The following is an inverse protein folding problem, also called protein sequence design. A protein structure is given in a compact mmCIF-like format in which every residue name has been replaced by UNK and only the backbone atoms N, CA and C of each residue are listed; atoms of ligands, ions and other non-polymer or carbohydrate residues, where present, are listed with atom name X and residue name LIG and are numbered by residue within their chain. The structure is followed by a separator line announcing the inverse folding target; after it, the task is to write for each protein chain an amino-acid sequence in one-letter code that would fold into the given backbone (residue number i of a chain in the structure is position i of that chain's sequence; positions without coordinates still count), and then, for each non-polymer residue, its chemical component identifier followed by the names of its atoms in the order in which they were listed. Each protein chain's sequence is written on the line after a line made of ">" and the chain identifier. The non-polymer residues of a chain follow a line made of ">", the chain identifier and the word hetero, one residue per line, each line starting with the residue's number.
data_IF_484747722411
#
_entry.id   IF_484747722411
#
_cell.length_a   1.000
_cell.length_b   1.000
_cell.length_c   1.000
_cell.angle_alpha   90.00
_cell.angle_beta   90.00
_cell.angle_gamma   90.00
#
_symmetry.space_group_name_H-M   'P 1'
#
loop_
_entity.id
_entity.type
_entity.pdbx_description
1 polymer ?
#
# COMPACT_ATOMS: atom_id res chain seq x y z
N UNK A 1 4.22 1.99 6.15
CA UNK A 1 4.66 2.71 5.62
C UNK A 1 3.72 4.28 5.45
N UNK A 2 3.76 5.23 5.04
CA UNK A 2 3.38 6.71 5.05
C UNK A 2 2.78 6.28 3.46
N UNK A 3 1.57 6.67 3.29
CA UNK A 3 1.12 6.87 1.56
C UNK A 3 0.55 8.65 1.48
N UNK A 4 1.14 9.44 0.26
CA UNK A 4 1.03 10.02 -0.28
C UNK A 4 0.22 10.45 -1.30
N UNK A 5 -0.12 12.02 -1.37
CA UNK A 5 -0.73 12.30 -2.55
C UNK A 5 -0.27 11.89 -3.98
N UNK A 6 1.52 11.93 -4.31
CA UNK A 6 1.95 11.73 -5.00
C UNK A 6 2.24 10.35 -5.68
N UNK A 7 2.23 9.38 -4.21
CA UNK A 7 2.44 8.09 -4.59
C UNK A 7 1.09 7.61 -5.17
N UNK A 8 0.08 8.16 -5.26
CA UNK A 8 -1.43 7.92 -5.83
C UNK A 8 -1.90 8.45 -7.12
N UNK A 9 -1.11 9.47 -7.59
CA UNK A 9 -1.16 10.12 -8.84
C UNK A 9 -1.42 9.63 -10.23
N UNK A 10 -0.91 8.39 -10.23
CA UNK A 10 -0.85 7.09 -11.13
C UNK A 10 -0.68 5.57 -11.06
N UNK A 11 -1.31 5.01 -11.60
CA UNK A 11 -0.77 3.22 -11.23
C UNK A 11 0.76 3.57 -11.14
N UNK A 12 1.71 4.11 -12.26
CA UNK A 12 2.96 3.77 -12.06
C UNK A 12 3.41 4.00 -10.64
N UNK A 13 3.13 5.70 -10.43
CA UNK A 13 3.26 5.83 -9.02
C UNK A 13 3.01 4.71 -8.03
N UNK A 14 1.72 3.87 -7.76
CA UNK A 14 1.00 3.51 -7.12
C UNK A 14 2.11 1.73 -6.92
N UNK A 15 2.37 1.28 -8.12
CA UNK A 15 3.31 0.82 -8.73
C UNK A 15 4.73 0.67 -7.86
N UNK A 16 5.03 1.75 -8.10
CA UNK A 16 6.40 2.20 -7.72
C UNK A 16 6.50 2.19 -5.79
N UNK A 17 5.01 2.66 -5.50
CA UNK A 17 4.97 2.27 -3.77
C UNK A 17 4.73 0.78 -3.82
N UNK A 18 4.28 0.40 -4.44
CA UNK A 18 3.97 -1.29 -3.75
C UNK A 18 5.65 -2.30 -3.90
N UNK A 19 6.32 -1.75 -4.90
CA UNK A 19 7.75 -1.85 -4.79
C UNK A 19 8.45 -1.86 -3.79
N UNK A 20 8.54 -0.30 -3.50
CA UNK A 20 9.17 0.23 -2.15
C UNK A 20 8.43 -0.90 -0.93
N UNK A 21 6.91 -0.77 -0.89
CA UNK A 21 6.28 -1.84 0.09
C UNK A 21 6.58 -2.96 0.62
N UNK A 22 7.32 -3.76 -0.89
CA UNK A 22 7.79 -5.41 -0.52
C UNK A 22 9.43 -5.31 -0.05
N UNK A 23 9.87 -3.68 -0.13
CA UNK A 23 10.96 -3.92 0.21
C UNK A 23 11.01 -3.60 2.04
N UNK A 24 10.10 -2.64 2.06
CA UNK A 24 10.07 -2.12 3.48
C UNK A 24 9.49 -3.56 4.45
N UNK A 25 8.98 -4.65 3.95
CA UNK A 25 8.23 -5.60 4.67
C UNK A 25 8.66 -6.76 4.65
N UNK A 26 9.69 -6.78 3.99
CA UNK A 26 11.07 -8.31 3.24
C UNK A 26 9.83 -9.22 2.36
N UNK A 27 9.00 -8.56 1.78
CA UNK A 27 8.49 -9.62 0.70
C UNK A 27 8.67 -9.82 -0.43
N UNK A 28 9.09 -10.87 -0.45
CA UNK A 28 9.43 -11.74 -2.15
C UNK A 28 8.05 -11.91 -2.88
N UNK A 29 7.68 -11.07 -3.70
CA UNK A 29 6.59 -11.16 -4.77
C UNK A 29 7.02 -11.29 -6.02
N UNK A 30 6.75 -12.23 -6.49
CA UNK A 30 6.81 -12.06 -7.92
C UNK A 30 5.69 -11.22 -8.88
N UNK A 31 6.11 -11.23 -10.48
CA UNK A 31 5.51 -10.27 -11.18
C UNK A 31 4.33 -10.24 -11.45
N UNK A 32 3.89 -11.43 -11.60
CA UNK A 32 2.47 -12.06 -11.67
C UNK A 32 1.30 -11.89 -10.30
N UNK A 33 2.56 -12.34 -8.82
CA UNK A 33 1.51 -11.99 -8.00
C UNK A 33 1.62 -10.48 -7.60
N UNK A 34 2.43 -9.76 -7.92
CA UNK A 34 2.37 -8.33 -7.89
C UNK A 34 0.82 -7.70 -9.01
N UNK A 35 1.02 -8.33 -9.95
CA UNK A 35 -0.12 -8.03 -11.21
C UNK A 35 -1.37 -8.46 -10.49
N UNK A 36 -1.65 -9.46 -9.64
CA UNK A 36 -2.63 -9.98 -9.53
C UNK A 36 -3.67 -9.18 -8.35
N UNK A 37 -2.60 -8.76 -7.44
CA UNK A 37 -2.52 -8.08 -6.00
C UNK A 37 -2.71 -6.52 -6.23
N UNK A 38 -2.64 -6.03 -7.71
CA UNK A 38 -2.21 -3.80 -7.71
C UNK A 38 -3.60 -3.64 -7.43
N UNK A 39 -4.32 -4.54 -7.75
CA UNK A 39 -5.90 -3.93 -7.78
C UNK A 39 -6.02 -3.55 -5.96
N UNK A 40 -5.69 -4.73 -5.51
CA UNK A 40 -5.80 -4.32 -3.54
C UNK A 40 -5.34 -4.18 -3.51
N UNK A 41 -3.99 -3.67 -2.92
CA UNK A 41 -3.10 -3.17 -3.02
C UNK A 41 -3.37 -1.32 -3.44
N UNK A 42 -3.77 -1.03 -4.27
CA UNK A 42 -4.35 0.04 -4.63
C UNK A 42 -5.11 0.64 -3.97
N UNK A 43 -6.26 -0.37 -4.03
CA UNK A 43 -7.26 0.21 -2.87
C UNK A 43 -6.88 0.58 -1.65
N UNK A 44 -6.25 -0.39 -0.70
CA UNK A 44 -5.78 0.05 0.73
C UNK A 44 -4.90 1.00 0.65
N UNK A 45 -3.96 1.49 -0.18
CA UNK A 45 -3.61 2.82 -0.62
C UNK A 45 -4.23 4.11 -0.18
N UNK A 46 -5.43 3.85 -1.05
CA UNK A 46 -6.05 5.04 -1.28
C UNK A 46 -7.35 5.08 0.09
N UNK A 47 -7.48 3.97 0.83
CA UNK A 47 -7.82 3.95 1.45
C UNK A 47 -7.19 4.66 3.16
N UNK A 48 -5.84 4.13 3.07
CA UNK A 48 -5.05 4.88 3.96
C UNK A 48 -4.69 6.41 4.40
N UNK A 49 -4.94 6.95 2.78
CA UNK A 49 -4.29 7.56 2.39
C UNK A 49 -6.13 8.87 2.56
N UNK A 50 -6.92 8.25 1.85
CA UNK A 50 -8.38 9.48 2.80
C UNK A 50 -8.48 9.22 4.28
N UNK A 51 -7.96 8.04 4.88
CA UNK A 51 -8.29 8.24 5.79
C UNK A 51 -7.43 9.42 6.53
N UNK A 52 -6.29 9.35 6.24
CA UNK A 52 -5.12 9.96 6.93
C UNK A 52 -5.79 11.77 6.51
N UNK A 53 -6.07 11.89 5.24
CA UNK A 53 -6.90 13.30 5.13
C UNK A 53 -7.41 13.97 5.94
N UNK A 54 -8.86 12.53 6.44
CA UNK A 54 -9.40 13.55 7.82
C UNK A 54 -9.12 13.80 8.80
N UNK A 55 -8.40 12.72 8.97
CA UNK A 55 -7.56 13.01 10.48
C UNK A 55 -6.17 13.50 10.30
N UNK A 56 -6.41 14.55 9.22
CA UNK A 56 -4.33 15.36 9.23
C UNK A 56 -4.01 16.18 10.65
N UNK A 57 -4.81 16.58 11.51
CA UNK A 57 -4.82 17.44 12.52
C UNK A 57 -4.90 16.18 14.03
N UNK A 58 -5.27 14.87 13.75
CA UNK A 58 -4.60 13.83 15.19
C UNK A 58 -4.16 12.70 14.27
N UNK A 59 -2.62 12.95 14.07
CA UNK A 59 -1.66 12.09 14.04
C UNK A 59 -2.26 10.73 14.64
N UNK A 60 -2.01 10.74 15.91
CA UNK A 60 -2.62 9.65 16.70
C UNK A 60 -3.45 8.70 16.02
N UNK A 61 -4.56 9.13 15.21
CA UNK A 61 -5.59 8.83 14.40
C UNK A 61 -5.40 7.93 13.08
N UNK A 62 -3.71 8.58 12.76
CA UNK A 62 -3.36 8.63 11.34
C UNK A 62 -2.72 7.02 11.29
N UNK A 63 -3.65 5.73 9.96
CA UNK A 63 -3.30 4.64 9.76
C UNK A 63 -1.80 4.60 8.47
N UNK A 64 -1.10 3.94 8.63
CA UNK A 64 0.02 3.40 8.19
C UNK A 64 -0.49 2.19 6.91
N UNK A 65 -0.01 2.50 5.87
CA UNK A 65 0.22 1.02 4.90
C UNK A 65 0.98 -0.24 5.61
N UNK A 66 0.35 -1.09 6.17
CA UNK A 66 0.37 -2.32 6.73
C UNK A 66 1.18 -3.82 6.03
N UNK A 67 2.00 -4.74 6.66
CA UNK A 67 2.33 -5.54 6.16
C UNK A 67 1.28 -6.59 5.46
N UNK A 68 0.18 -6.53 5.10
CA UNK A 68 -0.99 -7.45 4.38
C UNK A 68 -1.73 -6.05 3.53
N UNK A 69 -1.52 -5.05 3.09
CA UNK A 69 -1.99 -3.93 2.27
C UNK A 69 -1.96 -4.72 1.15
N UNK A 70 -1.42 -5.93 0.69
CA UNK A 70 -1.71 -6.32 -0.69
C UNK A 70 -2.54 -7.34 -0.66
N UNK A 71 -3.25 -7.79 0.73
CA UNK A 71 -4.53 -8.86 0.64
C UNK A 71 -3.96 -9.92 0.60
N UNK A 72 -2.19 -10.79 0.77
CA UNK A 72 -2.07 -11.89 0.81
C UNK A 72 -1.31 -11.93 2.26
N UNK A 73 -2.04 -13.17 2.86
CA UNK A 73 -1.43 -13.59 4.49
C UNK A 73 0.35 -14.12 3.81
N UNK A 74 0.80 -14.26 4.41
CA UNK A 74 2.35 -14.94 4.44
C UNK A 74 2.12 -16.73 4.72
N UNK A 75 0.89 -17.31 4.72
CA UNK A 75 0.68 -18.74 5.07
C UNK A 75 -0.38 -19.16 3.72
N UNK A 76 -0.82 -18.31 2.67
CA UNK A 76 -1.35 -17.99 1.64
C UNK A 76 -0.51 -18.98 0.50
N UNK A 77 0.35 -19.23 0.47
CA UNK A 77 1.09 -19.94 -0.23
C UNK A 77 1.05 -21.78 -0.62
#
# INVERSE_FOLDING_TARGET
>A
MDVLEKDLESDEAVRALYKDWCEAYDKERDHDQMVRQFDCFKENAHDVYRHNQVYMYEPEEQHLLGPFADGLRDDDE
#
